data_IF_222249249998
#
_entry.id   IF_222249249998
#
_cell.length_a   1.000
_cell.length_b   1.000
_cell.length_c   1.000
_cell.angle_alpha   90.00
_cell.angle_beta   90.00
_cell.angle_gamma   90.00
#
_symmetry.space_group_name_H-M   'P 1'
#
loop_
_entity.id
_entity.type
_entity.pdbx_description
1 polymer ?
#
# COMPACT_ATOMS: atom_id res chain seq x y z
N UNK A 1 -11.59 -5.09 5.24
CA UNK A 1 -10.21 -4.02 5.01
C UNK A 1 -9.69 -4.36 6.45
N UNK A 2 -8.34 -5.14 6.87
CA UNK A 2 -7.51 -5.03 8.24
C UNK A 2 -7.22 -3.49 8.41
N UNK A 3 -7.94 -2.80 8.86
CA UNK A 3 -7.93 -1.29 9.55
C UNK A 3 -6.91 -1.41 10.36
N UNK A 4 -6.19 -2.61 11.25
CA UNK A 4 -4.89 -2.35 12.00
C UNK A 4 -3.89 -2.26 11.67
N UNK A 5 -4.19 -2.45 10.29
CA UNK A 5 -2.52 -2.62 9.49
C UNK A 5 -2.66 -1.15 8.52
N UNK A 6 -4.12 -0.47 8.52
CA UNK A 6 -4.17 0.74 7.60
C UNK A 6 -3.68 1.93 8.05
N UNK A 7 -2.41 2.30 7.01
CA UNK A 7 -1.40 3.59 7.40
C UNK A 7 -1.03 3.80 6.42
N UNK A 8 -0.95 5.11 6.68
CA UNK A 8 -0.30 6.39 5.62
C UNK A 8 0.73 6.98 6.46
N UNK A 9 2.07 7.46 5.49
CA UNK A 9 3.06 8.49 5.76
C UNK A 9 2.96 9.14 4.60
N UNK A 10 3.87 10.35 5.25
CA UNK A 10 4.59 11.31 4.08
C UNK A 10 6.38 10.56 4.04
N UNK A 11 6.63 10.91 3.19
CA UNK A 11 7.98 9.96 2.49
C UNK A 11 8.38 11.54 1.59
N UNK A 12 9.90 11.50 1.78
CA UNK A 12 11.10 12.40 1.15
C UNK A 12 10.85 12.47 -0.24
N UNK A 13 10.30 13.16 -0.93
CA UNK A 13 10.53 13.31 -2.66
C UNK A 13 11.51 12.92 -3.36
N UNK A 14 12.38 13.02 -2.15
CA UNK A 14 13.72 12.89 -3.01
C UNK A 14 14.58 11.61 -2.74
N UNK A 15 14.66 11.45 -1.79
CA UNK A 15 15.42 10.01 -0.89
C UNK A 15 14.55 8.97 -0.25
N UNK A 16 13.32 9.54 -0.29
CA UNK A 16 12.11 8.29 -0.25
C UNK A 16 11.88 8.10 1.42
N UNK A 17 13.11 9.13 2.35
CA UNK A 17 12.98 8.61 3.80
C UNK A 17 12.13 9.36 4.53
N UNK A 18 11.16 7.93 5.27
CA UNK A 18 9.61 8.50 5.77
C UNK A 18 10.43 9.09 7.31
N UNK A 19 11.15 9.16 7.85
CA UNK A 19 11.39 10.07 9.46
C UNK A 19 11.47 11.55 8.61
N UNK A 20 10.57 12.30 8.32
CA UNK A 20 10.33 13.34 7.90
C UNK A 20 10.33 13.93 9.38
N UNK A 21 10.77 15.17 9.67
CA UNK A 21 10.47 16.10 10.70
C UNK A 21 9.61 17.02 10.39
N UNK A 22 8.84 17.34 11.86
CA UNK A 22 7.51 18.40 11.48
C UNK A 22 8.32 19.51 13.00
N UNK A 23 9.00 20.45 12.64
CA UNK A 23 8.84 21.60 13.57
C UNK A 23 8.05 22.19 14.11
N UNK A 24 7.35 22.58 15.13
CA UNK A 24 6.39 23.83 14.95
C UNK A 24 6.85 25.27 14.88
N UNK A 25 7.76 25.26 14.07
CA UNK A 25 8.08 26.75 13.59
C UNK A 25 8.11 26.74 12.07
N UNK A 26 7.92 25.42 11.63
CA UNK A 26 8.04 25.13 10.48
C UNK A 26 6.35 24.93 9.60
N UNK A 27 5.49 25.91 10.32
CA UNK A 27 3.75 25.94 9.62
C UNK A 27 3.17 24.33 9.21
N UNK A 28 3.90 23.42 9.49
CA UNK A 28 3.13 22.04 9.26
C UNK A 28 3.99 21.74 7.51
N UNK A 29 5.22 22.33 7.34
CA UNK A 29 5.96 21.65 6.49
C UNK A 29 6.66 20.82 7.51
N UNK A 30 7.00 20.05 6.19
CA UNK A 30 8.36 18.49 6.50
C UNK A 30 9.61 19.15 6.23
N UNK A 31 10.58 18.47 6.98
CA UNK A 31 12.11 18.71 6.68
C UNK A 31 11.94 17.32 7.01
N UNK A 32 13.82 16.98 5.79
CA UNK A 32 14.11 15.44 5.89
C UNK A 32 15.68 15.75 6.22
N UNK A 33 16.07 15.13 7.26
CA UNK A 33 17.22 15.24 7.88
C UNK A 33 18.24 14.96 6.91
N UNK A 34 18.35 13.74 6.09
CA UNK A 34 19.31 13.42 5.00
C UNK A 34 18.99 14.36 3.84
N UNK A 35 18.47 14.78 3.45
CA UNK A 35 18.62 15.97 2.55
C UNK A 35 19.16 17.03 3.15
N UNK A 36 18.80 17.18 3.76
CA UNK A 36 19.24 18.39 4.70
C UNK A 36 17.91 19.75 4.36
N UNK A 37 17.10 19.52 3.94
CA UNK A 37 15.96 20.50 3.36
C UNK A 37 14.80 20.43 3.60
N UNK A 38 13.88 21.61 3.13
CA UNK A 38 12.52 21.28 3.53
C UNK A 38 11.86 20.43 2.53
N UNK A 39 10.94 19.73 2.95
CA UNK A 39 10.14 19.07 2.08
C UNK A 39 8.80 19.46 1.79
N UNK A 40 8.84 19.90 0.39
CA UNK A 40 7.45 21.17 -0.20
C UNK A 40 6.10 20.14 -0.83
N UNK A 41 7.24 18.84 -1.23
CA UNK A 41 5.60 17.90 -1.92
C UNK A 41 6.16 16.38 -1.54
N UNK A 42 5.98 16.12 -0.08
CA UNK A 42 6.18 14.90 0.16
C UNK A 42 5.35 13.95 -1.19
N UNK A 43 5.65 12.51 -0.92
CA UNK A 43 5.05 11.81 -1.21
C UNK A 43 4.32 10.77 -0.89
N UNK A 44 3.38 10.35 -0.90
CA UNK A 44 2.47 9.92 0.22
C UNK A 44 2.70 8.52 0.33
N UNK A 45 3.14 7.44 0.84
CA UNK A 45 3.26 6.34 1.00
C UNK A 45 1.99 5.30 1.70
N UNK A 46 1.56 4.56 1.51
CA UNK A 46 0.58 3.92 2.64
C UNK A 46 0.91 1.97 2.67
N UNK A 47 0.09 1.79 3.94
CA UNK A 47 0.47 0.10 3.94
C UNK A 47 -1.56 -0.22 4.11
N UNK A 48 -1.63 -1.18 3.27
CA UNK A 48 -2.99 -1.83 3.61
C UNK A 48 -2.88 -3.26 2.67
N UNK A 49 -3.65 -4.03 3.87
CA UNK A 49 -3.83 -5.31 3.83
C UNK A 49 -5.65 -5.52 3.63
N UNK A 50 -5.48 -6.51 2.62
CA UNK A 50 -7.26 -6.85 2.65
C UNK A 50 -7.41 -8.53 2.55
N UNK A 51 -8.89 -8.57 3.10
CA UNK A 51 -9.66 -9.68 2.91
C UNK A 51 -10.05 -9.65 1.80
N UNK A 52 -9.42 -11.04 0.69
CA UNK A 52 -9.97 -11.48 -0.96
C UNK A 52 -11.02 -12.95 -0.46
N UNK A 53 -12.19 -12.68 -1.11
CA UNK A 53 -13.34 -13.96 -0.66
C UNK A 53 -12.43 -14.62 -2.09
N UNK A 54 -12.41 -15.81 -1.71
CA UNK A 54 -11.58 -16.91 -2.82
C UNK A 54 -12.81 -17.84 -2.86
N UNK A 55 -13.60 -17.58 -4.21
CA UNK A 55 -14.89 -18.48 -4.73
C UNK A 55 -14.38 -20.20 -4.80
N UNK A 56 -13.34 -20.41 -5.20
CA UNK A 56 -12.84 -21.81 -5.45
C UNK A 56 -12.25 -22.53 -3.92
N UNK A 57 -12.63 -21.52 -2.71
CA UNK A 57 -11.96 -21.79 -1.29
C UNK A 57 -12.43 -21.18 -0.15
N UNK A 58 -13.98 -21.19 -0.48
CA UNK A 58 -14.97 -20.27 0.08
C UNK A 58 -14.50 -20.27 2.00
N UNK A 59 -13.89 -21.46 2.19
CA UNK A 59 -13.96 -21.16 4.27
C UNK A 59 -12.60 -20.95 4.12
N UNK A 60 -11.45 -20.17 2.92
CA UNK A 60 -10.15 -20.05 3.25
C UNK A 60 -10.33 -18.59 3.61
N UNK A 61 -9.81 -18.31 4.46
CA UNK A 61 -9.35 -16.63 4.92
C UNK A 61 -8.36 -15.94 3.89
N UNK A 62 -8.12 -15.36 2.90
CA UNK A 62 -6.96 -14.61 2.00
C UNK A 62 -6.92 -13.58 2.73
N UNK A 63 -5.50 -13.54 3.21
CA UNK A 63 -5.36 -11.62 3.62
C UNK A 63 -4.17 -11.63 2.36
N UNK A 64 -3.86 -10.43 2.05
CA UNK A 64 -3.47 -9.71 0.83
C UNK A 64 -2.75 -8.31 1.15
N UNK A 65 -1.27 -8.35 1.64
CA UNK A 65 -0.87 -6.92 1.53
C UNK A 65 -0.50 -6.58 0.24
N UNK A 66 -1.02 -5.58 -0.34
CA UNK A 66 -1.26 -4.61 -1.31
C UNK A 66 0.23 -3.94 -1.74
N UNK A 67 0.32 -3.74 -2.89
CA UNK A 67 1.75 -2.59 -3.23
C UNK A 67 0.77 -1.39 -3.44
N UNK A 68 1.63 -0.01 -3.41
CA UNK A 68 1.10 1.10 -3.65
C UNK A 68 0.16 1.39 -4.78
N UNK A 69 0.43 1.01 -5.64
CA UNK A 69 -0.59 0.89 -7.20
C UNK A 69 -1.51 0.60 -7.15
N UNK A 70 -2.09 -0.27 -6.36
CA UNK A 70 -3.10 -1.48 -6.20
C UNK A 70 -4.30 -0.55 -5.15
N UNK A 71 -3.24 -0.24 -3.87
CA UNK A 71 -3.90 0.71 -3.00
C UNK A 71 -4.36 2.21 -3.24
N UNK A 72 -3.41 2.56 -4.27
CA UNK A 72 -4.17 4.07 -4.65
C UNK A 72 -5.40 3.56 -5.84
N UNK A 73 -5.36 2.72 -6.50
CA UNK A 73 -6.59 2.44 -7.34
C UNK A 73 -7.42 2.26 -6.61
N UNK A 74 -7.52 0.94 -5.85
CA UNK A 74 -8.41 0.98 -4.90
C UNK A 74 -8.88 1.87 -3.84
N UNK A 75 -8.15 2.85 -3.37
CA UNK A 75 -8.75 4.20 -2.53
C UNK A 75 -9.34 5.11 -3.38
N UNK A 76 -8.60 5.48 -4.95
CA UNK A 76 -9.25 6.39 -5.76
C UNK A 76 -10.52 6.92 -5.83
N UNK A 77 -11.63 5.97 -5.21
CA UNK A 77 -13.16 5.90 -4.82
C UNK A 77 -13.77 6.23 -3.61
N UNK A 78 -12.68 6.37 -2.61
CA UNK A 78 -12.94 6.05 -1.56
C UNK A 78 -12.82 7.06 -0.50
N UNK A 79 -11.53 8.19 -1.04
CA UNK A 79 -11.43 9.30 -0.46
C UNK A 79 -13.17 10.35 -0.15
N UNK A 80 -13.14 10.39 1.35
CA UNK A 80 -13.63 11.69 1.64
C UNK A 80 -13.41 12.95 1.56
N UNK A 81 -14.15 13.97 2.02
CA UNK A 81 -13.83 15.39 1.71
C UNK A 81 -13.06 15.84 2.58
N UNK A 82 -12.62 15.72 3.80
CA UNK A 82 -11.19 15.55 4.70
C UNK A 82 -10.45 14.77 4.51
N UNK A 83 -10.23 14.19 3.24
CA UNK A 83 -9.15 13.25 2.94
C UNK A 83 -8.62 11.90 3.60
N UNK A 84 -9.75 11.58 4.53
CA UNK A 84 -10.11 10.25 5.32
C UNK A 84 -10.50 9.55 4.23
N UNK A 85 -10.20 7.98 4.39
CA UNK A 85 -11.03 6.69 3.46
C UNK A 85 -12.11 6.14 4.59
N UNK A 86 -13.45 5.74 3.77
CA UNK A 86 -14.07 5.42 3.87
C UNK A 86 -14.31 4.04 3.71
N UNK A 87 -14.28 2.90 4.76
CA UNK A 87 -14.03 1.78 4.47
C UNK A 87 -14.77 0.86 3.79
N UNK A 88 -16.90 1.25 4.16
CA UNK A 88 -17.84 0.89 3.29
C UNK A 88 -17.38 1.56 1.59
N UNK A 89 -16.93 2.30 1.62
CA UNK A 89 -16.32 2.80 0.03
C UNK A 89 -15.51 1.84 -0.51
N UNK A 90 -14.95 0.94 -0.09
CA UNK A 90 -13.74 -0.15 -0.30
C UNK A 90 -14.18 -1.76 0.04
N UNK A 91 -15.30 -1.94 0.16
CA UNK A 91 -15.64 -3.31 0.59
C UNK A 91 -16.39 -3.56 -0.61
N UNK A 92 -16.10 -4.87 -1.08
CA UNK A 92 -16.84 -5.35 -2.33
C UNK A 92 -16.33 -4.99 -4.09
N UNK A 93 -15.43 -4.07 -3.82
CA UNK A 93 -14.34 -3.85 -4.89
C UNK A 93 -13.63 -4.33 -5.41
N UNK A 94 -13.50 -4.78 -6.34
CA UNK A 94 -13.12 -5.94 -7.47
C UNK A 94 -11.44 -5.14 -7.47
N UNK A 95 -10.28 -6.08 -6.84
CA UNK A 95 -8.88 -5.91 -7.09
C UNK A 95 -7.97 -5.89 -8.12
N UNK A 96 -8.63 -6.63 -8.98
CA UNK A 96 -8.07 -7.68 -10.17
C UNK A 96 -7.11 -8.55 -10.07
N UNK A 97 -6.49 -9.08 -11.50
CA UNK A 97 -5.21 -9.69 -10.85
C UNK A 97 -4.38 -9.64 -10.28
N UNK A 98 -3.76 -9.86 -9.34
CA UNK A 98 -2.52 -9.78 -8.75
C UNK A 98 -1.49 -10.88 -8.53
N UNK A 99 -0.36 -10.22 -9.06
CA UNK A 99 0.90 -11.08 -8.98
C UNK A 99 1.34 -10.92 -7.30
N UNK A 100 1.24 -12.48 -6.55
CA UNK A 100 1.39 -12.19 -5.35
C UNK A 100 2.51 -13.97 -4.96
N UNK A 101 2.99 -13.46 -4.19
CA UNK A 101 4.14 -14.70 -3.57
C UNK A 101 3.22 -14.78 -2.22
N UNK A 102 3.35 -16.41 -1.45
CA UNK A 102 2.61 -16.63 -0.13
C UNK A 102 3.22 -16.61 0.67
N UNK A 103 2.94 -15.45 1.50
CA UNK A 103 3.78 -15.16 2.58
C UNK A 103 3.75 -16.56 4.22
N UNK A 104 2.41 -16.59 4.08
CA UNK A 104 2.02 -17.58 5.37
C UNK A 104 0.93 -18.22 4.80
N UNK A 105 0.83 -19.83 5.19
CA UNK A 105 -0.66 -20.69 5.52
C UNK A 105 -0.44 -20.92 7.09
N UNK A 106 -1.82 -20.80 6.72
CA UNK A 106 -2.27 -21.84 8.68
C UNK A 106 -3.38 -22.59 8.27
N UNK A 107 -3.27 -23.60 8.78
CA UNK A 107 -4.62 -24.69 8.74
C UNK A 107 -5.35 -25.01 9.90
N UNK A 108 -5.06 -24.66 10.85
CA UNK A 108 -5.66 -24.18 11.97
C UNK A 108 -5.64 -23.29 13.25
N UNK A 109 -7.10 -22.14 13.59
CA UNK A 109 -8.03 -22.87 13.97
C UNK A 109 -9.24 -22.77 12.68
N UNK A 110 -8.45 -21.94 11.43
CA UNK A 110 -9.42 -21.13 10.20
C UNK A 110 -7.82 -21.47 9.43
N UNK A 111 -8.27 -21.92 8.12
CA UNK A 111 -7.54 -21.83 7.22
C UNK A 111 -6.91 -20.74 6.68
N UNK A 112 -5.89 -20.21 6.73
CA UNK A 112 -5.69 -18.52 6.30
C UNK A 112 -4.65 -18.80 5.60
N UNK A 113 -4.31 -17.94 4.29
CA UNK A 113 -3.34 -17.68 3.17
C UNK A 113 -3.49 -16.59 3.21
N UNK A 114 -1.65 -15.77 3.96
CA UNK A 114 -1.58 -14.30 3.98
C UNK A 114 -0.35 -14.70 2.50
N UNK A 115 -0.10 -13.54 1.71
CA UNK A 115 -0.11 -12.95 0.72
C UNK A 115 0.41 -11.94 0.36
N UNK A 116 1.75 -11.36 -0.38
CA UNK A 116 2.16 -10.27 -0.59
C UNK A 116 1.97 -9.81 -2.06
N UNK A 117 1.52 -8.66 -2.53
CA UNK A 117 1.62 -8.35 -3.73
C UNK A 117 3.27 -8.03 -4.30
N UNK A 118 3.35 -8.47 -5.36
CA UNK A 118 4.69 -8.31 -6.21
C UNK A 118 4.63 -7.34 -7.47
N UNK A 119 5.90 -6.58 -8.11
CA UNK A 119 5.82 -6.55 -9.08
C UNK A 119 6.87 -7.45 -9.68
N UNK A 120 5.91 -7.98 -11.05
CA UNK A 120 7.33 -8.85 -11.71
C UNK A 120 7.83 -7.69 -12.78
N UNK A 121 8.89 -7.77 -12.47
CA UNK A 121 10.31 -7.34 -13.63
C UNK A 121 9.96 -7.67 -14.98
N UNK A 122 9.47 -7.16 -15.50
CA UNK A 122 9.44 -7.54 -17.41
C UNK A 122 11.13 -8.55 -17.26
N UNK A 123 10.97 -9.48 -18.00
CA UNK A 123 12.69 -10.10 -18.66
C UNK A 123 12.57 -8.86 -19.73
N UNK A 124 13.72 -7.72 -19.10
CA UNK A 124 14.13 -6.87 -19.92
C UNK A 124 14.63 -7.81 -21.25
N UNK A 125 13.92 -7.16 -22.28
CA UNK A 125 14.12 -7.71 -23.50
C UNK A 125 16.01 -6.85 -23.86
N UNK A 126 16.45 -7.19 -24.13
CA UNK A 126 17.85 -6.50 -25.02
C UNK A 126 17.62 -5.48 -25.74
N UNK A 127 17.47 -4.26 -25.32
CA UNK A 127 17.45 -3.35 -26.64
C UNK A 127 19.02 -3.11 -26.68
N UNK A 128 19.74 -4.05 -26.75
CA UNK A 128 20.62 -3.22 -28.34
C UNK A 128 20.00 -2.26 -29.09
N UNK A 129 20.89 -0.74 -29.00
CA UNK A 129 20.41 -0.02 -29.85
C UNK A 129 21.99 0.87 -29.71
N UNK A 130 22.92 1.07 -30.84
CA UNK A 130 24.04 1.56 -31.45
C UNK A 130 24.14 3.24 -31.08
#
# INVERSE_FOLDING_TARGET
VDESTAFSWPVCDMCGNGRLEQRPEDRGAFSCGECSRVVTSPILKRHLQVFLDCRSRPQCRVKVKLLQRSISSLLRFAAGEDGSYEVKSVLGKEVGLLNCFVQSVTAHPTSCIGLEEIELLSAGGASAEH
#
